data_IF_263959675082
#
_entry.id   IF_263959675082
#
_cell.length_a   1.000
_cell.length_b   1.000
_cell.length_c   1.000
_cell.angle_alpha   90.00
_cell.angle_beta   90.00
_cell.angle_gamma   90.00
#
_symmetry.space_group_name_H-M   'P 1'
#
loop_
_entity.id
_entity.type
_entity.pdbx_description
1 polymer ?
#
# COMPACT_ATOMS: atom_id res chain seq x y z
N UNK A 1 65.64 -5.36 -35.48
CA UNK A 1 64.79 -3.81 -34.66
C UNK A 1 63.80 -4.61 -34.55
N UNK A 2 63.02 -4.62 -32.96
CA UNK A 2 61.95 -5.39 -32.78
C UNK A 2 61.02 -4.31 -33.11
N UNK A 3 59.75 -4.30 -33.15
CA UNK A 3 58.84 -3.76 -32.03
C UNK A 3 57.42 -4.88 -32.45
N UNK A 4 57.22 -5.62 -31.56
CA UNK A 4 55.71 -6.20 -31.37
C UNK A 4 55.13 -5.50 -30.52
N UNK A 5 54.00 -4.72 -30.82
CA UNK A 5 52.90 -3.79 -30.48
C UNK A 5 52.15 -5.30 -29.69
N UNK A 6 52.16 -5.72 -28.78
CA UNK A 6 51.03 -6.46 -27.61
C UNK A 6 50.20 -5.40 -26.90
N UNK A 7 49.00 -5.67 -28.04
CA UNK A 7 47.98 -4.82 -26.79
C UNK A 7 47.08 -5.92 -26.17
N UNK A 8 47.18 -5.21 -24.92
CA UNK A 8 46.58 -6.62 -23.35
C UNK A 8 44.78 -6.54 -24.14
N UNK A 9 44.49 -7.84 -24.49
CA UNK A 9 43.26 -8.42 -24.14
C UNK A 9 42.41 -7.05 -23.17
N UNK A 10 41.20 -6.49 -24.04
CA UNK A 10 40.22 -6.19 -23.31
C UNK A 10 39.49 -6.82 -21.92
N UNK A 11 40.18 -6.46 -20.89
CA UNK A 11 39.22 -7.42 -19.69
C UNK A 11 37.91 -6.71 -19.49
N UNK A 12 36.94 -8.58 -19.90
CA UNK A 12 35.79 -7.95 -20.02
C UNK A 12 35.11 -7.53 -18.44
N UNK A 13 34.54 -6.33 -18.23
CA UNK A 13 33.89 -5.90 -17.29
C UNK A 13 33.38 -7.05 -16.62
N UNK A 14 33.21 -7.46 -15.22
CA UNK A 14 32.66 -8.43 -14.80
C UNK A 14 31.24 -7.53 -14.82
N UNK A 15 30.23 -8.66 -14.93
CA UNK A 15 28.70 -8.13 -15.18
C UNK A 15 28.56 -8.34 -13.67
N UNK A 16 27.21 -7.43 -13.59
CA UNK A 16 26.35 -6.48 -12.50
C UNK A 16 26.26 -8.08 -11.64
N UNK A 17 26.61 -8.36 -10.21
CA UNK A 17 26.47 -9.59 -9.81
C UNK A 17 24.65 -9.83 -9.83
N UNK A 18 23.82 -10.72 -11.29
CA UNK A 18 22.80 -10.49 -10.95
C UNK A 18 22.34 -12.06 -10.39
N UNK A 19 22.25 -12.02 -9.38
CA UNK A 19 21.61 -13.58 -8.25
C UNK A 19 22.01 -12.97 -6.77
N UNK A 20 21.58 -12.49 -5.87
CA UNK A 20 21.92 -13.11 -4.98
C UNK A 20 21.28 -14.52 -4.97
N UNK A 21 21.80 -15.75 -4.50
CA UNK A 21 20.74 -16.82 -5.04
C UNK A 21 19.63 -16.67 -4.46
N UNK A 22 18.14 -16.64 -5.13
CA UNK A 22 17.28 -16.62 -4.75
C UNK A 22 16.50 -18.06 -4.46
N UNK A 23 16.57 -17.93 -2.83
CA UNK A 23 15.92 -19.33 -2.78
C UNK A 23 15.07 -19.92 -4.03
N UNK A 24 15.56 -21.50 -3.83
CA UNK A 24 14.81 -22.17 -5.24
C UNK A 24 13.67 -22.65 -4.78
N UNK A 25 13.56 -23.01 -3.01
CA UNK A 25 11.90 -23.29 -2.12
C UNK A 25 11.00 -21.96 -2.72
N UNK A 26 11.61 -21.08 -2.78
CA UNK A 26 10.34 -19.50 -3.40
C UNK A 26 10.20 -19.65 -4.59
N UNK A 27 10.54 -20.23 -5.93
CA UNK A 27 10.01 -19.87 -7.15
C UNK A 27 8.89 -21.05 -7.27
N UNK A 28 8.56 -22.03 -7.03
CA UNK A 28 7.36 -22.60 -7.29
C UNK A 28 5.70 -22.35 -6.33
N UNK A 29 5.95 -21.23 -5.21
CA UNK A 29 5.59 -21.00 -4.39
C UNK A 29 4.55 -19.73 -5.44
N UNK A 30 5.94 -18.46 -5.71
CA UNK A 30 5.59 -17.46 -5.90
C UNK A 30 5.08 -17.74 -7.89
N UNK A 31 5.15 -18.47 -8.49
CA UNK A 31 4.99 -19.15 -9.71
C UNK A 31 3.45 -19.47 -9.03
N UNK A 32 2.91 -20.59 -7.86
CA UNK A 32 1.42 -20.61 -8.07
C UNK A 32 0.83 -19.20 -7.82
N UNK A 33 1.43 -18.02 -6.87
CA UNK A 33 0.75 -16.90 -7.06
C UNK A 33 0.79 -16.05 -7.81
N UNK A 34 1.35 -16.52 -8.91
CA UNK A 34 1.11 -15.13 -10.04
C UNK A 34 0.29 -16.20 -11.20
N UNK A 35 -0.11 -17.58 -10.88
CA UNK A 35 -0.67 -18.19 -12.02
C UNK A 35 -2.26 -17.93 -11.29
N UNK A 36 -2.26 -17.63 -10.00
CA UNK A 36 -3.82 -17.22 -9.53
C UNK A 36 -3.92 -15.86 -10.10
N UNK A 37 -3.26 -15.15 -9.74
CA UNK A 37 -3.28 -13.95 -10.21
C UNK A 37 -2.47 -13.40 -11.59
N UNK A 38 -2.92 -13.65 -12.49
CA UNK A 38 -2.66 -13.10 -13.66
C UNK A 38 -2.32 -11.67 -13.89
N UNK A 39 -1.26 -12.35 -15.20
CA UNK A 39 -1.03 -10.05 -15.07
C UNK A 39 -2.10 -9.73 -16.23
N UNK A 40 -2.56 -8.51 -15.54
CA UNK A 40 -3.83 -7.27 -15.84
C UNK A 40 -3.77 -6.84 -17.39
N UNK A 41 -4.46 -7.79 -17.81
CA UNK A 41 -4.94 -7.10 -19.39
C UNK A 41 -5.69 -5.32 -19.43
N UNK A 42 -5.35 -4.80 -20.64
CA UNK A 42 -5.93 -3.57 -20.79
C UNK A 42 -7.24 -3.63 -20.37
N UNK A 43 -8.40 -4.51 -20.95
CA UNK A 43 -9.25 -4.92 -20.65
C UNK A 43 -10.13 -4.89 -19.59
N UNK A 44 -9.58 -5.69 -18.75
CA UNK A 44 -10.08 -6.33 -17.16
C UNK A 44 -9.12 -4.72 -16.21
N UNK A 45 -8.50 -3.91 -17.03
CA UNK A 45 -8.17 -2.95 -16.35
C UNK A 45 -9.29 -1.84 -16.13
N UNK A 46 -9.93 -1.25 -17.21
CA UNK A 46 -11.13 -1.24 -17.49
C UNK A 46 -12.31 -0.86 -16.31
N UNK A 47 -12.51 -2.73 -16.00
CA UNK A 47 -12.79 -3.13 -14.95
C UNK A 47 -12.67 -2.50 -13.37
N UNK A 48 -11.39 -2.69 -13.58
CA UNK A 48 -10.90 -2.44 -11.97
C UNK A 48 -11.13 -0.95 -11.88
N UNK A 49 -10.98 -0.05 -12.85
CA UNK A 49 -11.26 1.46 -12.71
C UNK A 49 -12.27 1.61 -13.09
N UNK A 50 -13.40 0.71 -12.89
CA UNK A 50 -15.00 1.07 -13.10
C UNK A 50 -15.38 2.27 -14.07
N UNK A 51 -14.81 2.31 -14.72
CA UNK A 51 -14.73 3.60 -15.42
C UNK A 51 -15.18 3.33 -17.31
N UNK A 52 -15.71 2.19 -17.60
CA UNK A 52 -16.44 1.73 -18.91
C UNK A 52 -17.85 2.89 -19.58
N UNK A 53 -18.38 2.61 -20.48
CA UNK A 53 -19.71 3.22 -20.56
C UNK A 53 -20.87 3.17 -19.98
N UNK A 54 -20.54 2.56 -19.05
CA UNK A 54 -21.60 2.19 -18.06
C UNK A 54 -22.21 2.79 -16.62
N UNK A 55 -21.33 3.95 -16.82
CA UNK A 55 -21.31 4.88 -15.94
C UNK A 55 -22.18 5.38 -15.47
N UNK A 56 -23.07 5.76 -16.83
CA UNK A 56 -24.49 6.76 -17.26
C UNK A 56 -25.78 6.09 -16.71
N UNK A 57 -26.49 6.01 -15.59
CA UNK A 57 -27.29 5.36 -15.04
C UNK A 57 -28.51 6.44 -14.35
N UNK A 58 -29.67 5.75 -13.92
CA UNK A 58 -30.90 6.64 -13.30
C UNK A 58 -30.33 7.63 -12.06
N UNK A 59 -29.02 7.61 -11.77
CA UNK A 59 -28.51 8.05 -10.74
C UNK A 59 -27.45 8.94 -11.21
N UNK A 60 -26.35 8.86 -12.46
CA UNK A 60 -26.19 9.15 -12.83
C UNK A 60 -26.00 9.78 -14.18
N UNK A 61 -25.89 11.03 -14.57
CA UNK A 61 -25.97 11.61 -15.94
C UNK A 61 -24.86 12.46 -16.28
N UNK A 62 -24.63 12.99 -17.49
CA UNK A 62 -23.73 13.58 -18.09
C UNK A 62 -23.34 14.92 -17.37
N UNK A 63 -24.04 15.38 -16.84
CA UNK A 63 -24.17 16.57 -15.79
C UNK A 63 -23.07 16.00 -14.75
N UNK A 64 -23.41 15.10 -13.97
CA UNK A 64 -22.29 14.37 -12.68
C UNK A 64 -20.93 14.67 -13.73
N UNK A 65 -20.66 13.77 -14.98
CA UNK A 65 -19.48 13.44 -15.20
C UNK A 65 -18.86 14.79 -15.70
N UNK A 66 -19.72 15.59 -16.28
CA UNK A 66 -18.81 16.54 -16.49
C UNK A 66 -18.24 17.68 -15.25
N UNK A 67 -18.79 17.73 -13.77
CA UNK A 67 -18.55 17.82 -12.73
C UNK A 67 -17.68 16.92 -12.48
N UNK A 68 -17.46 15.82 -12.53
CA UNK A 68 -15.83 15.26 -11.93
C UNK A 68 -15.07 15.74 -12.76
N UNK A 69 -14.76 15.90 -14.42
CA UNK A 69 -14.06 16.59 -15.22
C UNK A 69 -13.71 17.78 -14.83
N UNK A 70 -14.42 18.83 -14.25
CA UNK A 70 -14.17 20.19 -13.95
C UNK A 70 -13.85 20.24 -12.60
N UNK A 71 -13.71 19.47 -11.53
CA UNK A 71 -13.01 19.25 -9.83
C UNK A 71 -12.06 18.36 -10.82
N UNK A 72 -11.86 17.46 -11.55
CA UNK A 72 -10.46 16.63 -11.68
C UNK A 72 -9.15 18.02 -12.21
N UNK A 73 -9.88 18.95 -13.59
CA UNK A 73 -8.93 19.86 -13.93
C UNK A 73 -8.46 20.85 -13.56
N UNK A 74 -9.58 21.14 -11.96
CA UNK A 74 -8.70 21.95 -11.22
C UNK A 74 -8.00 21.64 -9.77
N UNK A 75 -8.09 19.96 -10.05
CA UNK A 75 -7.44 19.66 -8.86
C UNK A 75 -5.67 19.78 -8.82
N UNK A 76 -5.09 19.83 -7.40
CA UNK A 76 -3.86 19.66 -7.36
C UNK A 76 -3.23 17.94 -7.81
N UNK A 77 -3.76 17.24 -8.48
CA UNK A 77 -4.00 16.14 -8.25
C UNK A 77 -3.29 15.61 -9.80
N UNK A 78 -4.39 16.25 -10.33
CA UNK A 78 -4.47 16.54 -11.91
C UNK A 78 -2.89 17.54 -12.63
N UNK A 79 -2.17 18.36 -11.74
CA UNK A 79 -1.00 19.07 -12.24
C UNK A 79 -0.16 17.75 -11.45
N UNK A 80 -0.19 17.38 -10.28
CA UNK A 80 0.70 15.64 -10.25
C UNK A 80 0.73 15.05 -11.59
N UNK A 81 -0.60 14.61 -11.79
CA UNK A 81 -0.75 13.82 -12.61
C UNK A 81 -0.30 13.86 -14.16
N UNK A 82 -0.08 15.49 -14.72
CA UNK A 82 0.57 15.90 -15.75
C UNK A 82 1.81 15.47 -15.96
N UNK A 83 2.84 15.13 -14.27
CA UNK A 83 4.17 14.75 -14.18
C UNK A 83 4.27 13.36 -14.60
N UNK A 84 3.59 12.45 -14.89
CA UNK A 84 3.58 11.28 -15.08
C UNK A 84 3.95 10.47 -16.44
N UNK A 85 5.17 9.70 -16.59
CA UNK A 85 5.88 9.65 -17.82
C UNK A 85 6.72 10.56 -18.45
N UNK A 86 6.90 11.88 -17.59
CA UNK A 86 7.72 13.15 -18.35
C UNK A 86 9.02 12.75 -17.22
N UNK A 87 8.82 12.25 -16.29
CA UNK A 87 10.12 11.83 -15.20
C UNK A 87 10.99 10.53 -15.56
N UNK A 88 11.76 10.92 -16.82
CA UNK A 88 13.06 10.11 -16.96
C UNK A 88 13.30 9.03 -15.92
N UNK A 89 13.83 9.06 -14.81
CA UNK A 89 14.02 8.26 -13.78
C UNK A 89 12.92 7.36 -12.37
N UNK A 90 11.55 8.59 -12.70
CA UNK A 90 10.46 8.07 -11.53
C UNK A 90 9.67 7.24 -12.20
N UNK A 91 9.30 7.28 -13.58
CA UNK A 91 8.36 6.68 -13.98
C UNK A 91 8.15 5.08 -13.73
N UNK A 92 9.73 4.46 -13.70
CA UNK A 92 9.50 3.19 -13.91
C UNK A 92 9.20 2.40 -12.17
N UNK A 93 9.40 3.37 -11.08
CA UNK A 93 9.42 2.55 -9.84
C UNK A 93 7.71 3.10 -9.41
N UNK A 94 6.84 4.02 -10.38
CA UNK A 94 5.51 3.95 -9.98
C UNK A 94 4.68 3.43 -11.11
N UNK A 95 5.29 2.91 -12.23
CA UNK A 95 4.80 1.83 -12.77
C UNK A 95 4.42 0.74 -12.37
N UNK A 96 5.68 0.11 -11.91
CA UNK A 96 5.97 -0.74 -10.85
C UNK A 96 5.03 -1.11 -9.68
N UNK A 97 4.63 -0.50 -9.32
CA UNK A 97 3.54 0.01 -8.09
C UNK A 97 2.96 -0.27 -8.33
N UNK A 98 1.85 0.50 -9.19
CA UNK A 98 0.95 0.57 -10.36
C UNK A 98 0.72 -1.11 -10.54
N UNK A 99 1.58 -1.58 -11.75
CA UNK A 99 1.56 -3.40 -11.65
C UNK A 99 1.03 -3.96 -10.47
N UNK A 100 1.66 -4.12 -9.61
CA UNK A 100 1.22 -4.98 -8.20
C UNK A 100 0.22 -4.33 -7.46
N UNK A 101 -0.16 -3.36 -7.72
CA UNK A 101 -1.34 -3.00 -7.06
C UNK A 101 -2.59 -3.61 -7.49
N UNK A 102 -2.88 -3.31 -9.01
CA UNK A 102 -3.74 -3.65 -9.52
C UNK A 102 -3.76 -5.04 -10.13
N UNK A 103 -2.49 -5.88 -9.75
CA UNK A 103 -2.38 -7.58 -9.62
C UNK A 103 -3.05 -8.39 -8.74
N UNK A 104 -2.41 -7.83 -7.70
CA UNK A 104 -2.80 -8.67 -6.66
C UNK A 104 -3.83 -8.05 -5.56
N UNK A 105 -4.17 -6.85 -5.77
CA UNK A 105 -5.27 -5.67 -4.83
C UNK A 105 -6.22 -6.08 -5.70
N UNK A 106 -5.95 -5.86 -7.44
CA UNK A 106 -7.13 -5.50 -7.71
C UNK A 106 -7.73 -3.55 -7.28
N UNK A 107 -6.65 -3.04 -7.07
CA UNK A 107 -7.04 -1.82 -6.81
C UNK A 107 -5.69 -0.49 -7.47
N UNK A 108 -6.03 0.22 -7.84
CA UNK A 108 -4.99 1.35 -8.20
C UNK A 108 -4.37 1.39 -7.23
N UNK A 109 -3.30 2.79 -6.96
CA UNK A 109 -2.48 3.24 -6.48
C UNK A 109 -3.19 4.47 -5.84
N UNK A 110 -3.53 5.21 -6.33
CA UNK A 110 -5.07 6.52 -6.33
C UNK A 110 -6.23 6.46 -5.66
N UNK A 111 -6.30 5.17 -5.40
CA UNK A 111 -7.72 4.37 -4.61
C UNK A 111 -7.16 3.60 -3.64
N UNK A 112 -6.28 2.86 -3.83
CA UNK A 112 -5.79 1.90 -2.61
C UNK A 112 -4.87 3.14 -1.43
N UNK A 113 -4.18 4.06 -1.39
CA UNK A 113 -3.51 4.74 -0.45
C UNK A 113 -4.09 6.23 -0.53
N UNK A 114 -5.76 6.13 -0.45
CA UNK A 114 -5.80 7.73 -0.96
C UNK A 114 -6.68 7.45 0.75
N UNK A 115 -7.31 8.83 0.86
CA UNK A 115 -8.39 9.09 1.74
C UNK A 115 -9.78 8.69 2.06
N UNK A 116 -10.10 7.85 0.71
CA UNK A 116 -10.65 6.83 0.99
C UNK A 116 -10.55 5.96 1.75
N UNK A 117 -9.62 5.27 1.53
CA UNK A 117 -8.99 4.13 2.51
C UNK A 117 -8.41 4.82 4.17
N UNK A 118 -8.83 6.43 3.86
CA UNK A 118 -8.00 6.45 5.37
C UNK A 118 -6.57 7.01 5.46
N UNK A 119 -6.23 6.78 4.30
CA UNK A 119 -4.16 7.14 4.27
C UNK A 119 -4.26 8.33 3.50
N UNK A 120 -3.32 9.12 3.24
CA UNK A 120 -2.37 9.55 2.71
C UNK A 120 -0.90 9.69 2.89
N UNK A 121 -0.30 9.15 1.97
CA UNK A 121 1.27 9.58 1.57
C UNK A 121 1.38 11.02 2.25
N UNK A 122 2.35 11.24 3.23
CA UNK A 122 3.25 12.42 3.20
C UNK A 122 4.66 11.95 3.39
N UNK A 123 5.60 12.69 2.34
CA UNK A 123 6.59 12.63 2.41
C UNK A 123 7.58 13.40 3.44
N UNK A 124 8.41 12.56 3.43
CA UNK A 124 9.60 13.09 4.86
C UNK A 124 10.05 14.60 4.65
N UNK A 125 10.02 15.15 3.66
CA UNK A 125 10.68 16.41 3.19
C UNK A 125 10.11 17.19 2.34
N UNK A 126 9.29 18.19 2.93
CA UNK A 126 8.18 19.25 2.25
C UNK A 126 9.29 20.54 1.77
N UNK A 127 10.03 19.85 0.35
CA UNK A 127 10.39 21.02 -0.81
C UNK A 127 9.55 21.22 -1.53
N UNK A 128 10.00 22.20 -2.24
CA UNK A 128 9.14 22.57 -3.73
C UNK A 128 8.16 21.86 -4.35
N UNK A 129 8.49 20.50 -4.60
CA UNK A 129 7.92 19.32 -5.05
C UNK A 129 7.22 18.21 -3.94
N UNK A 130 6.84 19.06 -2.90
CA UNK A 130 6.25 18.27 -1.76
C UNK A 130 4.48 17.54 -2.41
N UNK A 131 3.89 18.29 -2.70
CA UNK A 131 2.73 18.53 -3.83
C UNK A 131 2.32 16.56 -4.75
N UNK A 132 3.75 17.37 -5.33
CA UNK A 132 3.93 15.98 -6.54
C UNK A 132 4.58 14.60 -5.42
N UNK A 133 5.62 14.70 -4.65
CA UNK A 133 6.03 13.57 -4.19
C UNK A 133 4.56 12.91 -2.78
N UNK A 134 3.49 13.43 -2.73
CA UNK A 134 2.80 13.34 -1.91
C UNK A 134 1.68 12.54 -2.84
N UNK A 135 1.41 13.12 -4.19
CA UNK A 135 0.24 12.27 -5.07
C UNK A 135 1.11 10.93 -5.70
N UNK A 136 2.16 11.35 -6.13
CA UNK A 136 2.88 10.22 -7.34
C UNK A 136 4.09 9.37 -6.42
N UNK A 137 4.41 9.56 -4.96
CA UNK A 137 5.04 9.22 -4.17
C UNK A 137 6.62 9.06 -4.47
N UNK A 138 7.43 9.53 -3.45
CA UNK A 138 8.84 8.97 -3.78
C UNK A 138 9.25 8.14 -4.55
N UNK A 139 10.42 7.82 -5.08
CA UNK A 139 10.84 6.62 -5.67
C UNK A 139 11.32 5.27 -4.76
N UNK A 140 11.56 5.88 -3.69
CA UNK A 140 11.79 5.21 -2.34
C UNK A 140 10.64 4.36 -1.93
N UNK A 141 9.40 5.27 -1.57
CA UNK A 141 8.28 4.70 -1.34
C UNK A 141 7.39 3.87 -2.06
N UNK A 142 7.70 3.96 -3.50
CA UNK A 142 6.97 3.45 -4.67
C UNK A 142 7.67 1.76 -4.36
N UNK A 143 9.32 1.89 -4.73
CA UNK A 143 9.40 0.33 -4.63
C UNK A 143 9.67 -0.46 -3.08
N UNK A 144 9.59 0.48 -1.82
CA UNK A 144 9.26 0.11 -0.90
C UNK A 144 7.98 -0.84 -0.77
N UNK A 145 6.89 -0.06 -0.97
CA UNK A 145 5.62 -0.56 -1.36
C UNK A 145 5.60 -1.67 -1.80
N UNK A 146 6.05 -1.27 -2.94
CA UNK A 146 6.04 -2.56 -3.71
C UNK A 146 6.26 -3.85 -3.58
N UNK A 147 7.23 -3.98 -3.30
CA UNK A 147 8.19 -4.63 -2.62
C UNK A 147 7.21 -5.51 -1.47
N UNK A 148 6.44 -4.75 -0.23
CA UNK A 148 6.04 -4.85 0.62
C UNK A 148 4.63 -5.58 0.08
N UNK A 149 3.86 -4.95 -0.89
CA UNK A 149 2.31 -5.57 -1.52
C UNK A 149 2.61 -7.08 -2.21
N UNK A 150 4.40 -7.46 -2.42
CA UNK A 150 4.17 -8.80 -2.93
C UNK A 150 4.18 -9.89 -1.92
N UNK A 151 4.54 -9.59 -0.46
CA UNK A 151 4.70 -10.19 0.62
C UNK A 151 3.57 -11.37 0.92
N UNK A 152 3.58 -12.34 0.85
CA UNK A 152 2.35 -13.57 1.16
C UNK A 152 1.94 -13.52 2.26
N UNK A 153 2.11 -12.82 3.38
CA UNK A 153 1.05 -12.76 4.29
C UNK A 153 -0.04 -11.58 4.55
N UNK A 154 0.00 -11.15 3.44
CA UNK A 154 -1.40 -10.94 2.85
C UNK A 154 -2.80 -11.28 2.71
N UNK A 155 -2.63 -12.59 1.71
CA UNK A 155 -3.16 -13.41 1.53
C UNK A 155 -3.73 -13.08 0.03
N UNK A 156 -3.25 -12.44 -0.48
CA UNK A 156 -3.41 -11.64 -1.68
C UNK A 156 -4.82 -10.52 -1.58
N UNK A 157 -5.30 -10.02 -0.17
CA UNK A 157 -6.16 -9.59 -0.38
C UNK A 157 -5.34 -7.76 0.45
N UNK A 158 -6.07 -6.95 -0.04
CA UNK A 158 -5.66 -5.01 0.71
C UNK A 158 -5.85 -5.18 1.67
N UNK A 159 -6.68 -5.68 2.62
CA UNK A 159 -7.37 -4.87 3.31
C UNK A 159 -6.29 -5.39 4.64
N UNK A 160 -6.02 -6.16 5.29
CA UNK A 160 -4.82 -6.50 5.61
C UNK A 160 -3.38 -5.08 5.76
N UNK A 161 -3.22 -5.61 4.15
CA UNK A 161 -2.32 -4.02 4.19
C UNK A 161 -2.46 -3.25 4.44
N UNK A 162 -3.81 -2.78 4.16
CA UNK A 162 -3.97 -1.08 4.32
C UNK A 162 -4.20 -0.78 5.87
N UNK A 163 -4.85 -1.90 6.82
CA UNK A 163 -5.10 -2.14 8.43
C UNK A 163 -4.07 -2.12 8.64
N UNK A 164 -2.72 -2.59 8.32
CA UNK A 164 -1.20 -2.74 8.58
C UNK A 164 -0.78 -1.32 8.92
N UNK A 165 -0.89 -0.80 7.71
CA UNK A 165 -0.30 0.81 7.06
C UNK A 165 -0.71 1.62 8.06
N UNK A 166 -2.29 1.83 8.44
CA UNK A 166 -2.77 2.75 8.74
C UNK A 166 -2.36 2.54 10.59
N UNK A 167 -2.07 0.99 11.42
CA UNK A 167 -1.61 1.07 12.48
C UNK A 167 -0.20 1.45 12.87
N UNK A 168 0.64 1.17 11.81
CA UNK A 168 2.03 1.58 11.71
C UNK A 168 2.27 3.17 12.11
N UNK A 169 1.31 3.75 11.10
CA UNK A 169 1.31 4.71 10.36
C UNK A 169 0.82 5.70 12.17
N UNK A 170 -0.09 5.01 12.60
CA UNK A 170 -1.15 5.60 14.29
C UNK A 170 -0.15 5.66 15.05
N UNK A 171 0.59 4.40 15.10
CA UNK A 171 1.57 4.19 16.25
C UNK A 171 2.80 5.38 15.66
N UNK A 172 3.20 5.76 14.81
CA UNK A 172 4.13 6.62 14.66
C UNK A 172 3.57 7.88 15.10
N UNK A 173 2.21 8.49 15.08
CA UNK A 173 1.73 9.85 15.17
C UNK A 173 1.34 9.69 16.82
N UNK A 174 1.62 9.14 18.01
CA UNK A 174 1.31 8.67 18.72
C UNK A 174 0.07 7.66 19.43
N UNK A 175 -0.60 6.98 18.50
CA UNK A 175 -1.21 5.83 18.67
C UNK A 175 -2.61 5.93 19.24
N UNK A 176 -3.15 8.05 19.62
CA UNK A 176 -4.47 7.65 19.68
C UNK A 176 -5.24 7.86 19.01
N UNK A 177 -5.38 7.97 17.77
CA UNK A 177 -6.57 8.42 16.98
C UNK A 177 -7.38 7.10 16.48
N UNK A 178 -8.54 6.88 17.08
CA UNK A 178 -9.47 5.87 17.19
C UNK A 178 -9.85 5.58 15.51
N UNK A 179 -9.57 5.01 14.80
CA UNK A 179 -9.84 4.83 13.34
C UNK A 179 -11.26 3.90 13.26
N UNK A 180 -11.79 3.15 14.44
CA UNK A 180 -12.90 2.75 14.19
C UNK A 180 -13.76 2.18 13.36
N UNK A 181 -13.23 2.03 12.31
CA UNK A 181 -13.80 1.47 11.38
C UNK A 181 -13.18 -0.66 10.63
N UNK A 182 -14.17 -0.92 10.16
CA UNK A 182 -14.35 -2.25 10.44
C UNK A 182 -13.18 -3.23 10.41
N UNK A 183 -12.20 -3.62 11.83
CA UNK A 183 -11.35 -4.66 11.44
C UNK A 183 -11.57 -5.94 10.99
N UNK A 184 -11.29 -6.67 9.96
CA UNK A 184 -11.33 -7.64 10.15
C UNK A 184 -12.39 -9.34 10.17
N UNK A 185 -13.35 -8.36 8.82
CA UNK A 185 -14.84 -9.80 9.11
C UNK A 185 -14.49 -10.77 9.00
N UNK A 186 -13.35 -11.33 8.73
CA UNK A 186 -13.18 -12.98 8.19
C UNK A 186 -11.63 -13.36 9.25
N UNK A 187 -11.50 -12.51 10.18
CA UNK A 187 -10.14 -13.21 11.26
C UNK A 187 -10.82 -13.86 12.18
N UNK A 188 -10.62 -14.91 12.50
CA UNK A 188 -11.30 -15.73 13.50
C UNK A 188 -10.46 -15.68 14.72
N UNK A 189 -9.46 -14.52 14.85
CA UNK A 189 -8.76 -14.46 16.05
C UNK A 189 -9.26 -13.79 17.28
N UNK A 190 -9.55 -14.06 18.41
CA UNK A 190 -9.88 -13.69 19.59
C UNK A 190 -9.71 -12.31 20.11
N UNK A 191 -8.06 -12.33 19.98
CA UNK A 191 -7.44 -10.98 20.54
C UNK A 191 -7.79 -9.50 19.18
N UNK A 192 -8.38 -10.01 18.08
CA UNK A 192 -8.01 -8.95 17.12
C UNK A 192 -10.03 -8.72 17.34
N UNK A 193 -10.82 -9.21 17.85
CA UNK A 193 -12.33 -9.53 18.15
C UNK A 193 -12.05 -8.38 19.16
N UNK A 194 -11.15 -8.85 20.26
CA UNK A 194 -11.65 -8.57 21.35
C UNK A 194 -11.26 -6.34 21.22
N UNK A 195 -10.03 -6.09 20.14
CA UNK A 195 -9.42 -5.08 20.19
C UNK A 195 -10.44 -4.21 19.79
N UNK A 196 -10.90 -5.02 18.14
CA UNK A 196 -12.44 -4.29 17.59
C UNK A 196 -13.61 -3.92 18.29
N UNK A 197 -13.88 -4.54 19.64
CA UNK A 197 -15.15 -4.35 20.65
C UNK A 197 -14.34 -3.30 21.43
N UNK A 198 -13.11 -3.25 21.75
CA UNK A 198 -12.53 -2.17 22.36
C UNK A 198 -12.95 -0.83 21.24
N UNK A 199 -12.42 -0.46 20.37
CA UNK A 199 -12.52 0.44 19.37
C UNK A 199 -13.66 1.07 19.15
N UNK A 200 -14.32 0.02 18.55
CA UNK A 200 -16.32 0.19 18.83
C UNK A 200 -16.83 1.40 19.93
N UNK A 201 -16.67 0.45 20.81
CA UNK A 201 -16.74 1.16 22.50
C UNK A 201 -16.79 2.38 22.76
N UNK A 202 -15.69 2.94 21.97
CA UNK A 202 -15.06 4.30 22.68
C UNK A 202 -15.86 5.54 21.40
N UNK A 203 -16.76 6.27 21.60
CA UNK A 203 -17.59 7.41 20.86
C UNK A 203 -16.30 8.28 20.03
N UNK A 204 -15.22 8.52 20.46
CA UNK A 204 -14.25 9.88 20.24
C UNK A 204 -13.65 9.58 19.26
N UNK A 205 -12.60 10.74 18.93
CA UNK A 205 -11.77 10.41 17.54
C UNK A 205 -10.41 9.86 18.50
N UNK A 206 -10.09 10.40 19.34
CA UNK A 206 -9.09 10.15 20.67
C UNK A 206 -9.33 8.72 21.28
N UNK A 207 -8.80 7.68 21.49
CA UNK A 207 -8.50 6.77 22.46
C UNK A 207 -7.73 7.28 23.74
N UNK A 208 -8.06 6.79 24.66
CA UNK A 208 -7.61 7.00 26.33
C UNK A 208 -6.74 6.29 26.73
N UNK A 209 -5.98 5.22 25.84
CA UNK A 209 -4.48 4.65 25.76
C UNK A 209 -4.27 4.34 24.23
N UNK A 210 -3.27 4.16 23.84
CA UNK A 210 -2.77 4.37 22.67
C UNK A 210 -3.47 2.91 22.29
N UNK A 211 -3.38 2.92 20.53
CA UNK A 211 -4.03 1.33 20.10
C UNK A 211 -2.95 0.02 20.57
N UNK A 212 -1.86 0.19 20.52
CA UNK A 212 -1.18 -0.56 20.47
C UNK A 212 -1.35 -0.96 22.35
N UNK A 213 -1.30 -0.39 23.15
CA UNK A 213 -1.40 -0.64 24.33
C UNK A 213 -2.92 -1.22 24.60
N UNK A 214 -3.85 -0.91 23.64
CA UNK A 214 -5.15 -1.71 23.95
C UNK A 214 -5.37 -2.99 22.87
N UNK A 215 -4.24 -3.23 22.31
CA UNK A 215 -3.54 -4.46 21.30
C UNK A 215 -3.58 -5.68 22.57
N UNK A 216 -2.58 -5.19 24.17
CA UNK A 216 -1.60 -5.70 24.81
C UNK A 216 -2.35 -6.11 25.36
N UNK A 217 -3.50 -5.40 26.05
CA UNK A 217 -4.98 -5.59 26.55
C UNK A 217 -5.78 -6.82 26.21
N UNK A 218 -5.78 -6.66 24.83
CA UNK A 218 -6.52 -8.02 24.34
C UNK A 218 -5.65 -9.04 24.21
N UNK A 219 -4.26 -9.14 24.04
CA UNK A 219 -3.71 -10.02 23.71
C UNK A 219 -3.29 -10.90 25.05
N UNK A 220 -3.37 -10.18 26.19
CA UNK A 220 -3.03 -10.77 27.56
C UNK A 220 -4.22 -11.79 28.08
N UNK A 221 -5.51 -11.59 28.04
CA UNK A 221 -6.35 -12.60 28.52
C UNK A 221 -6.55 -14.33 27.03
N UNK A 222 -6.34 -13.49 26.22
CA UNK A 222 -6.13 -14.55 24.79
C UNK A 222 -4.61 -15.32 25.27
N UNK A 223 -4.14 -14.96 25.32
CA UNK A 223 -2.80 -15.48 25.79
C UNK A 223 -2.69 -16.64 27.40
N UNK A 224 -3.67 -15.80 27.85
CA UNK A 224 -3.46 -16.88 29.62
C UNK A 224 -4.91 -17.34 28.99
N UNK A 225 -5.61 -17.68 28.40
CA UNK A 225 -6.43 -18.81 28.08
C UNK A 225 -6.10 -19.48 26.88
N UNK A 226 -4.88 -19.49 26.76
CA UNK A 226 -4.08 -20.45 25.55
C UNK A 226 -4.81 -20.21 24.26
N UNK A 227 -5.08 -19.50 24.18
CA UNK A 227 -5.80 -18.81 22.52
C UNK A 227 -4.32 -18.91 21.84
N UNK A 228 -4.30 -19.17 20.46
CA UNK A 228 -3.24 -18.52 19.40
C UNK A 228 -3.54 -17.42 18.95
N UNK A 229 -2.48 -16.23 19.15
CA UNK A 229 -2.87 -15.05 18.42
C UNK A 229 -2.38 -15.56 16.91
N UNK A 230 -3.15 -14.75 15.57
CA UNK A 230 -2.81 -15.20 14.57
C UNK A 230 -1.74 -14.31 13.96
N UNK A 231 -1.18 -14.59 13.12
CA UNK A 231 -0.28 -14.09 12.53
C UNK A 231 0.11 -12.61 12.00
N UNK A 232 -1.22 -11.89 12.00
CA UNK A 232 -1.47 -10.84 11.96
C UNK A 232 -1.66 -10.01 13.30
N UNK A 233 -2.03 -10.52 14.16
CA UNK A 233 -1.74 -9.80 15.80
C UNK A 233 -0.70 -9.60 15.49
N UNK A 234 0.77 -10.52 15.60
CA UNK A 234 2.17 -10.75 15.97
C UNK A 234 2.72 -9.95 15.59
N UNK A 235 2.02 -9.39 13.70
CA UNK A 235 3.00 -8.65 13.27
C UNK A 235 2.46 -6.96 13.69
N UNK A 236 1.05 -6.70 13.94
CA UNK A 236 0.38 -5.77 14.75
C UNK A 236 1.14 -5.48 15.82
N UNK A 237 1.76 -6.14 16.95
CA UNK A 237 2.13 -6.29 18.12
C UNK A 237 3.75 -6.09 17.74
N UNK A 238 4.35 -6.67 17.14
CA UNK A 238 5.87 -6.24 16.25
C UNK A 238 5.81 -4.64 16.03
N UNK A 239 5.24 -4.18 14.89
CA UNK A 239 4.99 -2.91 14.50
C UNK A 239 4.94 -2.03 15.83
N UNK A 240 4.11 -2.30 16.80
CA UNK A 240 3.90 -1.30 17.94
C UNK A 240 4.89 -1.35 18.82
N UNK A 241 6.04 -2.31 18.91
CA UNK A 241 7.30 -2.52 19.70
C UNK A 241 7.98 -1.65 18.62
N UNK A 242 8.21 -1.92 17.25
CA UNK A 242 8.95 -1.41 16.74
C UNK A 242 8.72 0.25 16.25
N UNK A 243 7.55 0.46 16.69
CA UNK A 243 7.16 1.97 15.91
C UNK A 243 7.99 2.96 16.62
N UNK A 244 8.81 4.09 16.37
CA UNK A 244 9.21 4.98 16.71
C UNK A 244 7.99 5.72 16.71
N UNK A 245 7.46 6.50 17.76
CA UNK A 245 6.72 8.10 17.75
C UNK A 245 7.40 9.22 17.86
N UNK A 246 7.24 10.17 16.67
CA UNK A 246 7.14 11.21 16.00
C UNK A 246 6.85 11.85 17.22
N UNK A 247 8.00 13.07 17.61
CA UNK A 247 7.54 14.50 18.43
C UNK A 247 6.84 15.40 17.83
N UNK A 248 7.11 15.36 16.77
CA UNK A 248 6.74 16.63 15.97
C UNK A 248 5.82 16.56 14.41
N UNK A 249 4.74 15.97 14.50
CA UNK A 249 4.10 15.67 13.07
C UNK A 249 4.36 16.88 12.33
N UNK A 250 3.99 17.17 11.04
CA UNK A 250 4.30 18.37 10.67
C UNK A 250 2.49 19.00 10.68
N UNK A 251 2.54 20.11 10.25
CA UNK A 251 1.24 20.29 10.12
C UNK A 251 0.21 20.16 8.88
N UNK A 252 0.88 19.78 8.19
CA UNK A 252 -0.26 18.64 7.12
C UNK A 252 -0.50 17.28 7.52
N UNK A 253 0.32 16.56 8.57
CA UNK A 253 -0.22 15.59 8.94
C UNK A 253 -1.63 15.76 10.15
N UNK A 254 -1.42 16.84 11.24
CA UNK A 254 -1.87 17.21 11.99
C UNK A 254 -3.43 17.64 11.11
N UNK A 255 -3.25 18.64 10.08
CA UNK A 255 -4.56 18.71 9.05
C UNK A 255 -5.33 17.71 8.84
N UNK A 256 -4.46 16.35 8.13
CA UNK A 256 -5.23 15.01 7.63
C UNK A 256 -5.59 14.12 8.80
N UNK A 257 -5.00 14.41 10.20
CA UNK A 257 -5.29 13.79 11.24
C UNK A 257 -7.35 14.09 11.96
N UNK A 258 -6.68 15.88 11.73
CA UNK A 258 -8.51 16.34 12.37
C UNK A 258 -9.38 15.57 11.55
N UNK A 259 -9.38 15.60 9.72
CA UNK A 259 -9.87 15.08 9.19
C UNK A 259 -10.52 13.34 8.99
N UNK A 260 -9.71 12.52 10.06
CA UNK A 260 -9.28 11.04 10.30
C UNK A 260 -9.30 10.82 9.42
N UNK A 261 -7.93 11.21 8.54
CA UNK A 261 -7.02 10.76 7.59
C UNK A 261 -5.49 10.25 8.37
N UNK A 262 -4.98 9.26 7.94
CA UNK A 262 -3.84 8.77 9.00
C UNK A 262 -2.82 9.01 7.83
N UNK A 263 -2.32 10.10 8.08
CA UNK A 263 -1.32 10.06 7.48
C UNK A 263 0.06 8.93 7.33
N UNK A 264 0.67 8.34 5.92
CA UNK A 264 1.41 7.79 6.49
C UNK A 264 3.08 8.27 5.48
N UNK A 265 4.04 7.65 6.05
CA UNK A 265 5.61 8.10 5.41
C UNK A 265 6.24 6.41 5.03
N UNK A 266 7.53 6.76 4.38
CA UNK A 266 8.12 5.44 4.27
C UNK A 266 8.15 5.07 5.21
N UNK A 267 8.51 5.67 6.52
CA UNK A 267 9.11 5.08 7.83
C UNK A 267 8.30 4.22 7.95
N UNK A 268 7.43 4.47 7.90
CA UNK A 268 6.17 3.66 8.04
C UNK A 268 6.15 1.75 7.52
N UNK A 269 6.17 1.86 6.53
CA UNK A 269 6.65 0.68 5.32
C UNK A 269 8.13 0.44 5.99
N UNK A 270 8.69 0.74 5.92
CA UNK A 270 9.91 0.23 6.13
C UNK A 270 9.66 -0.62 8.08
N UNK A 271 9.17 0.00 8.49
CA UNK A 271 9.23 -0.66 10.02
C UNK A 271 8.19 -1.58 9.70
N UNK A 272 7.21 -1.78 9.11
CA UNK A 272 6.40 -2.78 8.48
C UNK A 272 7.07 -3.92 7.76
N UNK A 273 8.24 -3.67 7.06
CA UNK A 273 9.02 -4.32 6.51
C UNK A 273 10.22 -5.18 7.31
N UNK A 274 10.70 -4.48 8.02
CA UNK A 274 11.70 -4.75 9.25
C UNK A 274 11.00 -6.19 10.26
N UNK A 275 9.24 -5.85 10.33
CA UNK A 275 8.70 -6.71 11.75
C UNK A 275 8.64 -8.01 10.59
N UNK A 276 8.13 -8.00 9.81
CA UNK A 276 7.60 -9.27 8.75
C UNK A 276 9.76 -9.79 7.98
N UNK A 277 10.64 -9.08 8.61
CA UNK A 277 12.13 -9.67 7.72
C UNK A 277 12.61 -10.50 9.33
N UNK A 278 11.90 -9.29 10.69
CA UNK A 278 12.45 -10.34 11.98
C UNK A 278 11.47 -11.57 11.80
N UNK A 279 10.54 -11.34 11.68
CA UNK A 279 9.19 -12.72 11.85
C UNK A 279 10.11 -13.67 10.74
N UNK A 280 10.24 -13.68 9.38
CA UNK A 280 10.89 -14.67 9.08
C UNK A 280 12.03 -15.22 9.12
N UNK A 281 12.98 -14.60 10.32
CA UNK A 281 13.97 -15.93 10.94
C UNK A 281 13.45 -16.42 12.81
N UNK A 282 12.42 -16.01 12.89
CA UNK A 282 12.07 -15.81 14.64
C UNK A 282 10.33 -16.90 14.66
N UNK A 283 9.75 -17.27 13.38
CA UNK A 283 8.07 -17.24 13.42
C UNK A 283 8.26 -18.61 11.76
N UNK A 284 8.12 -19.43 11.76
CA UNK A 284 7.65 -20.69 10.91
C UNK A 284 6.65 -20.02 9.67
N UNK A 285 5.07 -19.62 10.65
CA UNK A 285 4.40 -18.87 9.94
C UNK A 285 4.87 -17.95 8.88
N UNK A 286 5.67 -17.03 9.40
CA UNK A 286 6.04 -16.27 8.06
C UNK A 286 7.20 -16.85 7.52
N UNK A 287 7.32 -17.18 6.66
CA UNK A 287 8.57 -18.36 5.82
C UNK A 287 9.92 -17.58 5.22
N UNK A 288 9.61 -16.12 4.51
CA UNK A 288 10.64 -15.33 3.90
C UNK A 288 10.64 -14.41 4.34
N UNK A 289 11.66 -13.42 4.01
CA UNK A 289 11.68 -11.83 4.27
C UNK A 289 11.02 -11.09 2.88
N UNK A 290 10.71 -10.01 3.35
CA UNK A 290 9.99 -8.90 2.07
C UNK A 290 11.06 -8.84 0.75
N UNK A 291 12.44 -8.82 1.12
CA UNK A 291 13.22 -9.14 0.10
C UNK A 291 13.40 -10.38 -0.99
N UNK A 292 13.41 -11.07 -0.13
CA UNK A 292 13.04 -12.53 -0.56
C UNK A 292 12.14 -12.61 -1.74
N UNK A 293 10.80 -12.87 -1.13
CA UNK A 293 9.89 -12.95 -1.80
C UNK A 293 9.78 -11.72 -2.96
N UNK A 294 10.01 -10.14 -3.07
CA UNK A 294 9.96 -9.41 -4.16
C UNK A 294 11.12 -9.39 -4.94
N UNK A 295 12.35 -10.52 -4.87
CA UNK A 295 13.70 -10.76 -5.78
C UNK A 295 13.05 -11.88 -6.51
N UNK A 296 12.60 -12.65 -5.85
CA UNK A 296 11.67 -14.09 -6.22
C UNK A 296 10.50 -13.28 -7.85
N UNK A 297 9.68 -12.57 -7.22
CA UNK A 297 9.11 -12.28 -8.34
C UNK A 297 9.53 -11.07 -9.41
N UNK A 298 10.21 -10.36 -9.24
CA UNK A 298 11.52 -9.97 -10.61
C UNK A 298 12.06 -10.75 -11.52
N UNK A 299 12.16 -11.97 -10.60
CA UNK A 299 12.87 -13.05 -11.87
C UNK A 299 11.65 -13.48 -12.46
N UNK A 300 10.37 -13.60 -12.04
CA UNK A 300 9.47 -14.37 -12.68
C UNK A 300 8.63 -14.07 -13.50
N UNK A 301 8.15 -12.47 -13.10
CA UNK A 301 7.66 -11.76 -14.12
C UNK A 301 8.08 -11.07 -15.41
N UNK A 302 6.62 -10.92 -15.99
CA UNK A 302 6.60 -10.84 -17.50
C UNK A 302 6.10 -9.03 -17.75
N UNK A 303 6.26 -9.15 -19.35
CA UNK A 303 5.87 -7.35 -19.25
C UNK A 303 3.69 -7.75 -19.03
N UNK A 304 3.53 -6.37 -18.41
CA UNK A 304 2.31 -5.82 -17.91
C UNK A 304 1.74 -4.94 -18.31
N UNK A 305 0.74 -4.57 -18.07
CA UNK A 305 0.27 -3.33 -17.80
C UNK A 305 0.07 -2.95 -16.69
N UNK A 306 0.54 -1.43 -16.28
CA UNK A 306 0.74 -0.20 -17.63
C UNK A 306 1.76 -0.59 -17.81
N UNK A 307 1.87 0.06 -19.40
CA UNK A 307 3.44 0.58 -19.98
C UNK A 307 3.60 1.54 -19.44
N UNK A 308 4.75 2.43 -19.85
CA UNK A 308 5.20 3.17 -19.60
C UNK A 308 3.86 4.85 -19.99
N UNK A 309 3.55 4.51 -21.60
CA UNK A 309 2.90 5.10 -22.58
C UNK A 309 1.58 5.46 -21.81
N UNK A 310 0.92 4.24 -21.24
CA UNK A 310 -0.32 3.91 -20.55
C UNK A 310 -0.08 4.73 -19.26
N UNK A 311 0.51 4.32 -18.40
CA UNK A 311 0.72 4.70 -16.89
C UNK A 311 -0.17 6.24 -16.99
N UNK A 312 0.77 7.43 -17.45
CA UNK A 312 -0.63 8.75 -17.49
C UNK A 312 -1.75 8.67 -17.71
N UNK A 313 -2.79 7.88 -18.37
CA UNK A 313 -3.84 8.08 -18.96
C UNK A 313 -4.50 7.71 -17.58
N UNK A 314 -4.04 6.15 -17.47
CA UNK A 314 -4.53 5.37 -16.67
C UNK A 314 -4.23 5.62 -15.44
N UNK A 315 -3.43 6.63 -14.38
CA UNK A 315 -3.49 7.48 -13.92
C UNK A 315 -4.34 8.87 -13.18
N UNK A 316 -5.00 9.42 -14.40
CA UNK A 316 -5.95 10.31 -14.94
C UNK A 316 -7.09 9.76 -14.39
N UNK A 317 -7.39 8.82 -14.99
CA UNK A 317 -8.96 7.24 -15.26
C UNK A 317 -9.37 7.15 -13.86
N UNK A 318 -8.23 6.68 -12.89
CA UNK A 318 -8.10 6.24 -11.80
C UNK A 318 -8.27 7.86 -10.77
N UNK A 319 -7.54 8.57 -10.81
CA UNK A 319 -7.83 9.76 -9.64
C UNK A 319 -9.32 10.37 -10.48
N UNK A 320 -9.87 10.22 -11.55
CA UNK A 320 -11.83 10.40 -11.20
C UNK A 320 -12.27 9.76 -10.57
N UNK A 321 -11.96 8.50 -10.90
CA UNK A 321 -12.55 7.68 -10.21
C UNK A 321 -12.90 7.88 -8.31
N UNK A 322 -11.69 8.09 -8.20
CA UNK A 322 -11.63 8.71 -6.89
C UNK A 322 -12.81 9.90 -6.66
N UNK A 323 -12.82 10.32 -7.10
CA UNK A 323 -13.55 11.63 -7.50
C UNK A 323 -15.10 11.04 -7.36
N UNK A 324 -15.22 10.18 -8.26
CA UNK A 324 -16.81 9.66 -8.51
C UNK A 324 -17.29 8.70 -6.88
N UNK A 325 -16.14 8.18 -6.66
CA UNK A 325 -16.62 7.56 -4.65
C UNK A 325 -16.29 8.25 -3.94
N UNK A 326 -15.95 9.64 -3.71
CA UNK A 326 -16.56 10.85 -3.13
C UNK A 326 -17.38 10.97 -3.11
N UNK A 327 -18.06 11.72 -4.24
CA UNK A 327 -19.58 11.79 -4.65
C UNK A 327 -20.48 10.89 -4.88
N UNK A 328 -19.56 9.37 -4.33
CA UNK A 328 -20.96 8.58 -4.88
C UNK A 328 -20.52 7.88 -3.56
N UNK A 329 -21.41 8.22 -2.12
CA UNK A 329 -20.91 7.27 -1.27
C UNK A 329 -21.66 5.79 -1.01
N UNK A 330 -22.63 5.88 -1.72
CA UNK A 330 -23.95 4.31 -1.95
C UNK A 330 -23.45 3.79 -2.77
N UNK A 331 -22.77 3.66 -3.56
CA UNK A 331 -23.01 3.12 -4.68
C UNK A 331 -21.58 1.94 -5.28
N UNK A 332 -20.70 2.20 -4.15
CA UNK A 332 -19.41 1.48 -3.98
C UNK A 332 -19.17 0.84 -2.73
N UNK A 333 -20.62 0.12 -2.39
CA UNK A 333 -20.64 -0.59 -1.15
C UNK A 333 -19.89 -0.17 -0.14
N UNK A 334 -20.82 1.07 0.64
CA UNK A 334 -20.87 1.03 1.71
C UNK A 334 -21.25 -0.19 2.42
N UNK A 335 -20.65 -0.74 3.38
CA UNK A 335 -21.15 -1.28 4.12
C UNK A 335 -21.51 -0.02 5.07
N UNK A 336 -23.16 -0.57 5.01
CA UNK A 336 -23.96 0.37 5.72
C UNK A 336 -24.17 0.26 6.92
N UNK A 337 -23.09 1.62 7.44
CA UNK A 337 -23.29 1.74 8.99
C UNK A 337 -24.19 3.01 9.33
N UNK A 338 -25.17 2.71 9.12
CA UNK A 338 -26.69 2.88 10.05
C UNK A 338 -26.90 2.15 11.09
N UNK A 339 -27.19 2.60 12.38
CA UNK A 339 -27.05 1.87 13.42
C UNK A 339 -28.79 1.83 13.46
N UNK A 340 -29.98 0.11 13.17
CA UNK A 340 -30.85 0.60 14.48
C UNK A 340 -30.05 -0.12 15.50
#
# INVERSE_FOLDING_TARGET
>A
MNTTNNDPQAARRPGRPLAAEIDESLVPIIETVLQRHRAVTLDAMTDILQDGDSLINDDWDQVDEDEIEAKWQRSERKKSSDHVGTRKKNDDPLRDLWRVCVRFFKQTPPVLLSPYNRLQFVPKIEKDSAALSCHLFTKGACNAIADLILHTVWQQDHRPFIHTLIYAANCRVGGTINFRWLPFPDAPCPVLQSLNATLQSFKGKELPKTVHQLHIYARNPAIEEREEPSIFSDLMYGIGESATVEKSPSMRELDLLRHNIIPFRITDVECIQKTIDAFAYSDERVSYSVKSVADAFKLLKRDEVPTRYQLRELDARACKQMLRIVARPGLHGTVTLSPD
#
